data_IF_456239537957
#
_entry.id   IF_456239537957
#
_cell.length_a   1.000
_cell.length_b   1.000
_cell.length_c   1.000
_cell.angle_alpha   90.00
_cell.angle_beta   90.00
_cell.angle_gamma   90.00
#
_symmetry.space_group_name_H-M   'P 1'
#
loop_
_entity.id
_entity.type
_entity.pdbx_description
1 polymer ?
#
# COMPACT_ATOMS: atom_id res chain seq x y z
N UNK A 1 17.30 3.42 10.51
CA UNK A 1 16.19 3.06 11.36
C UNK A 1 15.38 1.61 10.90
N UNK A 2 14.63 1.25 11.67
CA UNK A 2 14.02 0.12 12.00
C UNK A 2 12.24 -0.46 11.78
N UNK A 3 11.75 -1.38 11.13
CA UNK A 3 10.62 -1.55 11.17
C UNK A 3 10.24 -2.64 11.92
N UNK A 4 9.09 -2.68 12.44
CA UNK A 4 8.39 -4.07 13.39
C UNK A 4 7.29 -3.81 12.26
N UNK A 5 7.31 -4.79 12.03
CA UNK A 5 5.96 -4.93 10.64
C UNK A 5 5.15 -6.32 10.73
N UNK A 6 3.55 -6.54 10.21
CA UNK A 6 2.93 -7.30 10.84
C UNK A 6 4.11 -8.68 9.20
N UNK A 7 3.97 -10.12 9.39
CA UNK A 7 4.70 -10.92 8.53
C UNK A 7 3.99 -11.10 7.38
N UNK A 8 4.97 -10.52 6.05
CA UNK A 8 4.28 -11.19 4.69
C UNK A 8 3.45 -9.89 4.63
N UNK A 9 3.55 -8.67 4.95
CA UNK A 9 2.82 -7.38 4.72
C UNK A 9 3.90 -5.99 4.93
N UNK A 10 3.64 -4.98 4.15
CA UNK A 10 4.39 -3.59 4.42
C UNK A 10 3.75 -2.80 5.85
N UNK A 11 2.66 -3.80 6.66
CA UNK A 11 1.72 -2.83 7.87
C UNK A 11 2.69 -2.68 8.74
N UNK A 12 3.15 -1.52 8.66
CA UNK A 12 4.06 -0.93 9.73
C UNK A 12 3.38 -0.58 11.51
N UNK A 13 3.78 -1.31 12.22
CA UNK A 13 3.39 -1.40 13.70
C UNK A 13 4.24 -0.30 14.46
N UNK A 14 5.67 -0.48 14.20
CA UNK A 14 6.34 0.59 14.97
C UNK A 14 7.72 1.29 13.84
N UNK A 15 7.89 2.01 13.65
CA UNK A 15 9.02 2.17 12.69
C UNK A 15 9.75 3.73 13.68
N UNK A 16 10.89 2.92 14.33
CA UNK A 16 11.77 4.16 14.61
C UNK A 16 13.71 3.25 14.85
N UNK A 17 14.49 3.92 15.75
CA UNK A 17 15.30 3.84 16.14
C UNK A 17 15.71 2.93 17.36
N UNK A 18 14.67 2.41 17.91
CA UNK A 18 14.51 1.23 19.07
C UNK A 18 15.09 0.18 19.36
N UNK A 19 15.58 -0.42 20.28
CA UNK A 19 15.54 -1.49 20.29
C UNK A 19 14.83 -2.60 20.06
N UNK A 20 15.33 -4.15 19.51
CA UNK A 20 14.10 -5.00 18.39
C UNK A 20 12.95 -5.18 20.15
N UNK A 21 14.01 -5.55 20.83
CA UNK A 21 12.97 -5.96 22.30
C UNK A 21 12.16 -4.42 22.46
N UNK A 22 11.97 -3.78 22.18
CA UNK A 22 10.72 -2.50 22.57
C UNK A 22 9.89 -2.53 21.83
N UNK A 23 10.42 -2.89 20.60
CA UNK A 23 9.21 -2.86 19.59
C UNK A 23 8.60 -4.00 18.94
N UNK A 24 9.34 -5.06 19.84
CA UNK A 24 8.37 -6.42 20.00
C UNK A 24 7.45 -5.78 20.89
N UNK A 25 7.45 -5.38 22.31
CA UNK A 25 6.45 -5.09 23.21
C UNK A 25 5.91 -4.11 22.76
N UNK A 26 5.76 -3.14 21.74
CA UNK A 26 5.05 -2.54 21.38
C UNK A 26 3.94 -3.21 20.18
N UNK A 27 4.37 -3.68 19.59
CA UNK A 27 3.37 -4.83 18.78
C UNK A 27 2.85 -5.73 19.54
N UNK A 28 3.39 -6.36 20.76
CA UNK A 28 2.46 -7.55 22.08
C UNK A 28 1.54 -6.27 22.27
N UNK A 29 1.77 -5.53 22.94
CA UNK A 29 0.84 -4.40 23.39
C UNK A 29 -0.21 -3.99 22.29
N UNK A 30 0.06 -3.84 21.04
CA UNK A 30 -0.84 -3.72 19.67
C UNK A 30 -1.77 -4.77 20.19
N UNK A 31 -1.98 -5.90 20.37
CA UNK A 31 -2.52 -7.31 20.69
C UNK A 31 -2.44 -8.29 19.69
N UNK A 32 -0.97 -8.51 19.11
CA UNK A 32 -0.27 -9.06 18.14
C UNK A 32 0.75 -10.59 18.60
N UNK A 33 0.73 -10.99 18.36
CA UNK A 33 1.76 -12.12 18.88
C UNK A 33 3.20 -11.53 18.21
N UNK A 34 4.23 -12.28 18.84
CA UNK A 34 5.72 -12.94 18.24
C UNK A 34 5.63 -13.63 16.95
N UNK A 35 4.77 -14.42 16.81
CA UNK A 35 4.91 -15.42 15.14
C UNK A 35 4.14 -14.30 14.37
N UNK A 36 3.70 -13.36 14.64
CA UNK A 36 2.68 -12.51 13.41
C UNK A 36 3.93 -11.43 13.18
N UNK A 37 4.64 -11.11 14.01
CA UNK A 37 5.49 -10.17 13.38
C UNK A 37 7.57 -10.46 13.34
N UNK A 38 7.28 -9.63 12.41
CA UNK A 38 9.15 -9.57 12.13
C UNK A 38 9.66 -7.67 12.14
N UNK A 39 10.98 -7.76 12.28
CA UNK A 39 11.76 -6.76 12.45
C UNK A 39 12.50 -6.99 11.20
N UNK A 40 12.34 -5.66 9.85
CA UNK A 40 13.24 -5.47 9.30
C UNK A 40 14.10 -4.33 9.28
N UNK A 41 15.38 -4.16 8.69
CA UNK A 41 15.81 -3.19 8.76
C UNK A 41 15.21 -2.01 7.38
N UNK A 42 15.54 -0.93 7.53
CA UNK A 42 15.28 0.10 6.30
C UNK A 42 15.47 -0.93 4.54
N UNK A 43 16.45 -1.17 4.90
CA UNK A 43 16.57 -1.92 3.22
C UNK A 43 15.85 -3.09 3.05
N UNK A 44 15.73 -3.61 4.08
CA UNK A 44 14.71 -4.77 3.81
C UNK A 44 13.04 -4.55 3.42
N UNK A 45 13.03 -3.28 4.50
CA UNK A 45 11.10 -2.69 3.94
C UNK A 45 10.67 -1.99 2.85
N UNK A 46 11.85 -1.18 2.55
CA UNK A 46 11.80 -1.00 1.13
C UNK A 46 12.13 -1.75 -0.31
N UNK A 47 12.82 -2.96 0.30
CA UNK A 47 13.09 -3.25 -1.19
C UNK A 47 11.21 -4.77 -0.90
N UNK A 48 11.15 -4.95 0.04
CA UNK A 48 9.62 -5.26 -0.28
C UNK A 48 8.38 -4.44 -0.92
N UNK A 49 8.65 -3.58 0.04
CA UNK A 49 7.27 -2.35 -0.57
C UNK A 49 7.52 -1.83 -1.83
N UNK A 50 8.80 -2.13 -2.89
CA UNK A 50 8.62 -2.04 -4.21
C UNK A 50 8.47 -3.64 -4.52
N UNK A 51 8.23 -4.39 -4.30
CA UNK A 51 8.03 -5.48 -4.60
C UNK A 51 6.42 -5.87 -4.43
N UNK A 52 5.97 -4.59 -3.82
CA UNK A 52 4.32 -4.91 -3.77
C UNK A 52 3.71 -4.49 -4.77
N UNK A 53 2.23 -5.08 -5.06
CA UNK A 53 1.73 -4.77 -6.30
C UNK A 53 0.82 -4.10 -6.04
N UNK A 54 1.40 -2.50 -6.94
CA UNK A 54 0.61 -1.05 -6.40
C UNK A 54 -0.82 -1.79 -7.15
N UNK A 55 -2.02 -1.54 -5.97
CA UNK A 55 -3.10 -1.61 -6.46
C UNK A 55 -3.22 -0.80 -7.53
N UNK A 56 -4.17 -1.43 -8.72
CA UNK A 56 -4.86 -0.21 -10.03
C UNK A 56 -5.48 0.81 -9.40
N UNK A 57 -4.80 2.10 -9.62
CA UNK A 57 -5.38 3.38 -8.92
C UNK A 57 -6.65 3.52 -9.45
N UNK A 58 -7.67 3.29 -8.70
CA UNK A 58 -9.17 3.64 -9.20
C UNK A 58 -9.19 4.96 -9.64
N UNK A 59 -9.92 4.80 -11.40
CA UNK A 59 -9.79 6.44 -12.07
C UNK A 59 -10.56 7.45 -11.61
N UNK A 60 -9.77 8.60 -11.57
CA UNK A 60 -9.99 10.05 -11.49
C UNK A 60 -11.84 10.52 -11.99
N UNK A 61 -11.87 11.24 -11.48
CA UNK A 61 -13.31 11.38 -12.04
C UNK A 61 -13.34 12.13 -13.46
N UNK A 62 -12.38 12.79 -13.76
CA UNK A 62 -11.83 12.91 -15.05
C UNK A 62 -12.09 11.68 -16.00
N UNK A 63 -10.82 10.73 -15.31
CA UNK A 63 -10.82 9.60 -16.65
C UNK A 63 -12.07 8.96 -16.56
N UNK A 64 -13.09 9.14 -15.82
CA UNK A 64 -14.44 8.45 -15.42
C UNK A 64 -15.56 9.04 -16.66
N UNK A 65 -15.46 10.26 -16.08
CA UNK A 65 -16.16 10.94 -17.27
C UNK A 65 -16.12 11.30 -18.82
N UNK A 66 -14.17 11.22 -19.37
CA UNK A 66 -13.79 10.76 -20.40
C UNK A 66 -14.28 9.25 -21.07
N UNK A 67 -14.33 8.30 -20.73
CA UNK A 67 -14.49 7.03 -20.83
C UNK A 67 -16.61 6.83 -20.95
N UNK A 68 -17.07 7.51 -19.85
CA UNK A 68 -18.51 7.66 -20.27
C UNK A 68 -18.77 8.74 -21.31
N UNK A 69 -18.28 9.73 -21.50
CA UNK A 69 -18.64 10.52 -22.97
C UNK A 69 -17.76 9.71 -24.12
N UNK A 70 -16.57 9.42 -24.41
CA UNK A 70 -16.19 8.09 -25.25
C UNK A 70 -17.46 6.77 -25.68
N UNK A 71 -17.95 6.35 -24.31
CA UNK A 71 -18.95 5.10 -24.71
C UNK A 71 -20.62 6.16 -25.32
N UNK A 72 -20.65 7.32 -24.88
CA UNK A 72 -21.47 7.82 -25.30
C UNK A 72 -21.51 8.32 -27.41
N UNK A 73 -20.22 8.75 -27.46
CA UNK A 73 -19.79 8.89 -28.59
C UNK A 73 -19.48 7.57 -29.33
N UNK A 74 -19.10 6.61 -28.91
CA UNK A 74 -19.26 5.32 -30.07
C UNK A 74 -20.64 4.60 -30.45
N UNK A 75 -21.19 4.73 -29.16
CA UNK A 75 -23.02 4.41 -28.97
C UNK A 75 -23.89 5.09 -30.19
N UNK A 76 -23.92 6.43 -29.86
CA UNK A 76 -24.08 7.52 -30.87
C UNK A 76 -23.66 7.87 -32.31
N UNK A 77 -22.68 7.99 -32.47
CA UNK A 77 -22.15 7.88 -33.92
C UNK A 77 -21.63 8.95 -33.84
N UNK A 78 -21.27 9.72 -32.84
CA UNK A 78 -21.42 11.29 -32.66
C UNK A 78 -19.79 11.12 -32.50
N UNK A 79 -18.79 11.76 -34.14
CA UNK A 79 -17.30 12.25 -33.36
C UNK A 79 -17.51 13.30 -32.97
N UNK A 80 -16.68 13.52 -31.14
CA UNK A 80 -16.42 14.18 -30.27
C UNK A 80 -15.13 14.55 -30.62
N UNK A 81 -14.51 15.32 -31.65
CA UNK A 81 -13.23 15.77 -31.62
C UNK A 81 -13.05 16.91 -30.13
N UNK A 82 -12.07 15.77 -29.18
CA UNK A 82 -11.55 16.55 -27.84
C UNK A 82 -10.40 16.44 -27.53
#
# INVERSE_FOLDING_TARGET
MKYCVIKNTTKVIDGSSNSSEIMLQNALNAGLTEEEIEILTEEEYQARKDLEPIAPKEPTLEEKNRADIDYIAIMTGVDIDV
#
